data_IF_705540789833
#
_entry.id   IF_705540789833
#
_cell.length_a   1.000
_cell.length_b   1.000
_cell.length_c   1.000
_cell.angle_alpha   90.00
_cell.angle_beta   90.00
_cell.angle_gamma   90.00
#
_symmetry.space_group_name_H-M   'P 1'
#
loop_
_entity.id
_entity.type
_entity.pdbx_description
1 polymer ?
#
# COMPACT_ATOMS: atom_id res chain seq x y z
N UNK A 1 5.31 -43.66 37.44
CA UNK A 1 3.68 -42.82 37.04
C UNK A 1 4.28 -42.31 35.69
N UNK A 2 3.32 -42.65 34.69
CA UNK A 2 3.34 -42.33 33.54
C UNK A 2 2.58 -40.94 33.62
N UNK A 3 3.28 -39.63 33.31
CA UNK A 3 2.34 -38.51 33.57
C UNK A 3 2.10 -38.48 31.89
N UNK A 4 0.61 -38.58 31.30
CA UNK A 4 0.69 -37.84 29.78
C UNK A 4 0.46 -36.82 29.69
N UNK A 5 1.44 -36.29 28.74
CA UNK A 5 1.23 -34.50 28.37
C UNK A 5 -0.12 -34.40 27.73
N UNK A 6 -1.40 -33.67 28.36
CA UNK A 6 -2.44 -33.29 27.16
C UNK A 6 -1.87 -31.63 26.93
N UNK A 7 -1.64 -31.77 25.84
CA UNK A 7 -1.56 -30.37 25.20
C UNK A 7 -3.54 -30.50 24.72
N UNK A 8 -3.91 -29.34 25.02
CA UNK A 8 -4.83 -29.04 24.87
C UNK A 8 -4.78 -27.85 23.78
N UNK A 9 -4.44 -27.99 22.45
CA UNK A 9 -4.42 -27.17 21.52
C UNK A 9 -6.34 -26.10 21.77
N UNK A 10 -5.77 -25.22 22.63
CA UNK A 10 -6.44 -24.02 22.92
C UNK A 10 -6.14 -23.08 21.60
N UNK A 11 -7.31 -22.83 21.18
CA UNK A 11 -6.92 -21.32 20.06
C UNK A 11 -6.25 -20.14 20.86
N UNK A 12 -5.60 -19.82 19.82
CA UNK A 12 -5.02 -18.74 20.82
C UNK A 12 -5.58 -17.62 20.80
N UNK A 13 -5.60 -16.61 22.30
CA UNK A 13 -6.80 -15.87 22.76
C UNK A 13 -6.01 -14.42 21.58
N UNK A 14 -7.41 -14.03 21.46
CA UNK A 14 -6.72 -12.65 21.08
C UNK A 14 -5.91 -11.70 21.15
N UNK A 15 -5.06 -10.80 20.72
CA UNK A 15 -4.63 -10.07 20.98
C UNK A 15 -4.89 -8.85 22.21
N UNK A 16 -4.30 -8.89 22.88
CA UNK A 16 -4.57 -8.00 24.10
C UNK A 16 -4.20 -6.63 23.52
N UNK A 17 -4.90 -5.52 23.19
CA UNK A 17 -4.55 -4.23 22.61
C UNK A 17 -5.80 -3.19 22.22
N UNK A 18 -5.51 -2.10 21.89
CA UNK A 18 -6.41 -1.16 21.66
C UNK A 18 -6.83 -1.01 19.88
N UNK A 19 -7.66 -0.78 19.32
CA UNK A 19 -8.37 -0.84 18.07
C UNK A 19 -8.70 0.07 17.69
N UNK A 20 -7.93 1.37 16.68
CA UNK A 20 -7.65 2.69 15.92
C UNK A 20 -8.61 2.24 15.04
N UNK A 21 -10.01 3.18 14.84
CA UNK A 21 -11.03 3.68 13.54
C UNK A 21 -11.40 4.59 13.51
N UNK A 22 -11.32 5.08 11.93
CA UNK A 22 -11.44 5.91 11.65
C UNK A 22 -12.57 5.78 10.29
N UNK A 23 -14.05 5.88 10.58
CA UNK A 23 -14.90 5.07 9.76
C UNK A 23 -15.13 5.95 8.84
N UNK A 24 -15.10 5.85 7.13
CA UNK A 24 -14.83 7.26 6.14
C UNK A 24 -16.11 8.08 5.95
N UNK A 25 -17.27 7.60 6.46
CA UNK A 25 -18.17 8.52 6.70
C UNK A 25 -18.14 9.77 7.98
N UNK A 26 -17.52 9.56 9.16
CA UNK A 26 -17.69 10.50 10.23
C UNK A 26 -16.31 11.35 10.09
N UNK A 27 -16.77 12.36 11.17
CA UNK A 27 -15.51 12.97 10.67
C UNK A 27 -14.73 12.30 12.02
N UNK A 28 -15.08 11.63 12.99
CA UNK A 28 -14.56 10.99 14.20
C UNK A 28 -13.60 10.18 14.09
N UNK A 29 -12.92 10.31 15.36
CA UNK A 29 -11.55 8.92 14.81
C UNK A 29 -11.92 8.37 16.90
N UNK A 30 -11.67 6.90 16.31
CA UNK A 30 -12.41 5.98 17.62
C UNK A 30 -11.23 5.22 18.12
N UNK A 31 -10.82 4.93 19.37
CA UNK A 31 -9.75 3.97 20.11
C UNK A 31 -10.85 3.01 20.62
N UNK A 32 -11.27 1.94 20.22
CA UNK A 32 -11.76 0.28 20.73
C UNK A 32 -10.82 -0.34 21.76
N UNK A 33 -11.70 -0.85 22.41
CA UNK A 33 -10.85 -1.90 23.12
C UNK A 33 -11.47 -3.84 22.53
N UNK A 34 -10.75 -4.56 22.92
CA UNK A 34 -11.00 -5.91 22.06
C UNK A 34 -12.52 -6.32 22.17
N UNK A 35 -13.53 -5.22 23.05
CA UNK A 35 -14.89 -5.84 23.30
C UNK A 35 -15.72 -4.89 22.07
N UNK A 36 -14.91 -4.13 21.47
CA UNK A 36 -16.20 -2.95 20.45
C UNK A 36 -15.86 -1.87 21.45
N UNK A 37 -15.89 -1.54 22.64
CA UNK A 37 -16.42 -0.69 23.57
C UNK A 37 -15.04 0.73 23.31
N UNK A 38 -15.69 1.77 23.08
CA UNK A 38 -15.08 3.34 23.01
C UNK A 38 -14.25 3.40 23.81
N UNK A 39 -12.71 3.52 23.87
CA UNK A 39 -12.11 3.20 25.35
C UNK A 39 -11.81 4.96 24.86
N UNK A 40 -11.41 5.74 24.11
CA UNK A 40 -11.28 7.56 23.42
C UNK A 40 -11.74 7.92 21.93
N UNK A 41 -12.28 8.80 21.86
CA UNK A 41 -12.71 9.56 20.58
C UNK A 41 -11.60 11.22 20.51
N UNK A 42 -11.72 11.13 19.05
CA UNK A 42 -11.12 12.41 18.41
C UNK A 42 -11.88 12.78 17.39
N UNK A 43 -12.73 14.21 17.80
CA UNK A 43 -13.69 14.98 16.99
C UNK A 43 -13.71 16.07 16.73
N UNK A 44 -12.02 16.71 17.26
CA UNK A 44 -12.01 18.05 16.43
C UNK A 44 -11.89 18.39 15.50
N UNK A 45 -11.55 16.77 14.23
CA UNK A 45 -11.22 17.10 13.20
C UNK A 45 -12.54 17.42 12.53
N UNK A 46 -12.38 18.37 11.20
CA UNK A 46 -13.65 18.82 10.23
C UNK A 46 -13.81 17.97 9.01
N UNK A 47 -12.63 17.15 8.89
CA UNK A 47 -12.52 16.81 7.42
C UNK A 47 -13.24 15.15 7.61
N UNK A 48 -13.39 14.60 6.87
CA UNK A 48 -13.61 13.09 6.73
C UNK A 48 -12.45 12.74 6.48
N UNK A 49 -12.21 11.14 6.67
CA UNK A 49 -10.94 10.52 6.83
C UNK A 49 -10.37 10.40 5.36
N UNK A 50 -9.12 10.53 4.84
CA UNK A 50 -8.04 9.89 3.57
C UNK A 50 -8.05 9.10 3.57
N UNK A 51 -8.63 7.83 4.53
CA UNK A 51 -8.42 6.22 4.51
C UNK A 51 -7.37 5.46 5.47
N UNK A 52 -6.18 6.82 5.47
CA UNK A 52 -5.33 5.86 6.96
C UNK A 52 -5.31 6.40 8.37
N UNK A 53 -4.93 5.71 9.05
CA UNK A 53 -4.94 6.52 10.22
C UNK A 53 -3.51 5.12 11.50
N UNK A 54 -2.99 6.50 12.10
CA UNK A 54 -2.25 5.71 13.16
C UNK A 54 -2.04 6.23 14.46
N UNK A 55 -1.65 5.33 15.73
CA UNK A 55 -1.86 5.99 16.88
C UNK A 55 -0.17 5.76 16.83
N UNK A 56 0.63 6.78 17.69
CA UNK A 56 1.92 6.69 17.70
C UNK A 56 2.30 5.56 19.05
N UNK A 57 3.16 5.05 19.69
CA UNK A 57 3.57 4.94 21.13
C UNK A 57 3.13 6.14 22.34
N UNK A 58 3.35 7.12 21.42
CA UNK A 58 2.96 8.34 22.41
C UNK A 58 1.11 8.79 22.74
N UNK A 59 0.69 8.41 21.97
CA UNK A 59 -1.24 8.41 22.27
C UNK A 59 -1.14 9.88 21.20
N UNK A 60 -0.30 9.87 19.70
CA UNK A 60 -0.65 10.86 19.14
C UNK A 60 -1.43 10.15 18.19
N UNK A 61 -2.63 10.69 17.27
CA UNK A 61 -3.42 10.29 16.13
C UNK A 61 -2.55 10.69 15.15
N UNK A 62 -2.40 10.09 14.08
CA UNK A 62 -1.96 10.86 13.15
C UNK A 62 -3.29 10.26 12.16
N UNK A 63 -3.60 11.07 11.10
CA UNK A 63 -5.06 10.53 10.31
C UNK A 63 -4.64 11.47 8.79
N UNK A 64 -5.18 10.77 7.89
CA UNK A 64 -5.17 11.60 6.97
C UNK A 64 -6.57 12.13 6.66
N UNK A 65 -6.66 13.12 5.85
CA UNK A 65 -7.92 14.00 5.62
C UNK A 65 -7.92 13.98 4.00
N UNK A 66 -9.34 13.95 4.08
CA UNK A 66 -9.93 14.17 2.55
C UNK A 66 -11.01 15.84 2.28
N UNK A 67 -9.13 16.33 1.46
CA UNK A 67 -10.09 17.89 1.01
C UNK A 67 -11.41 18.03 -0.18
N UNK A 68 -12.10 18.95 -0.19
CA UNK A 68 -13.12 18.40 -0.90
C UNK A 68 -12.89 19.44 -1.74
N UNK A 69 -13.62 19.77 -3.10
CA UNK A 69 -13.97 20.78 -4.01
C UNK A 69 -13.12 20.62 -4.73
N UNK A 70 -12.09 19.53 -4.80
CA UNK A 70 -11.16 19.28 -6.22
C UNK A 70 -11.79 18.96 -7.28
N UNK A 71 -10.56 18.17 -8.62
CA UNK A 71 -10.81 17.60 -9.50
C UNK A 71 -10.76 16.16 -9.00
N UNK A 72 -9.79 16.14 -8.12
CA UNK A 72 -9.62 14.87 -7.71
C UNK A 72 -10.45 14.05 -6.72
N UNK A 73 -11.08 15.05 -5.76
CA UNK A 73 -11.36 14.71 -4.52
C UNK A 73 -12.83 13.78 -5.27
N UNK A 74 -13.38 13.59 -5.71
CA UNK A 74 -14.23 12.53 -6.65
C UNK A 74 -13.87 11.19 -6.53
N UNK A 75 -12.14 10.87 -6.92
CA UNK A 75 -11.90 10.01 -7.17
C UNK A 75 -12.17 8.92 -5.50
N UNK A 76 -12.25 7.29 -5.74
CA UNK A 76 -11.91 7.00 -4.56
C UNK A 76 -10.53 6.89 -3.67
N UNK A 77 -10.70 6.62 -2.72
CA UNK A 77 -9.13 7.18 -1.58
C UNK A 77 -8.62 8.45 -2.20
N UNK A 78 -9.39 9.58 -2.38
CA UNK A 78 -8.68 10.94 -2.24
C UNK A 78 -8.58 11.52 -0.45
N UNK A 79 -7.56 11.54 -0.76
CA UNK A 79 -7.46 12.48 1.16
C UNK A 79 -7.11 14.17 0.38
N UNK A 80 -5.94 14.25 0.62
CA UNK A 80 -5.79 15.92 0.30
C UNK A 80 -4.24 16.64 1.54
N UNK A 81 -4.55 15.80 2.88
CA UNK A 81 -3.74 16.73 3.96
C UNK A 81 -3.58 15.65 5.42
N UNK A 82 -3.02 15.60 6.15
CA UNK A 82 -2.70 14.72 7.26
C UNK A 82 -2.82 16.07 8.51
N UNK A 83 -3.12 15.72 10.06
CA UNK A 83 -3.56 16.26 10.65
C UNK A 83 -3.10 15.00 11.93
N UNK A 84 -2.13 15.59 12.82
CA UNK A 84 -1.53 14.79 13.89
C UNK A 84 -2.13 15.79 15.21
N UNK A 85 -3.40 14.95 16.19
CA UNK A 85 -3.89 15.33 17.37
C UNK A 85 -2.71 14.49 18.53
N UNK A 86 -3.18 15.01 19.63
CA UNK A 86 -2.53 14.63 20.63
C UNK A 86 -3.55 13.57 21.45
N UNK A 87 -3.51 13.12 22.64
CA UNK A 87 -4.02 12.12 23.13
C UNK A 87 -5.87 13.07 24.15
N UNK A 88 -5.37 14.36 24.30
CA UNK A 88 -6.36 15.43 24.28
C UNK A 88 -7.36 16.33 22.92
N UNK A 89 -7.34 15.33 22.09
CA UNK A 89 -8.14 16.07 20.79
C UNK A 89 -7.17 17.45 20.50
N UNK A 90 -5.97 17.84 21.19
CA UNK A 90 -5.49 19.01 20.48
C UNK A 90 -4.89 18.92 19.59
N UNK A 91 -4.76 19.47 18.31
CA UNK A 91 -4.05 19.79 16.69
C UNK A 91 -2.74 20.10 17.09
N UNK A 92 -1.69 19.39 17.08
CA UNK A 92 -0.46 19.84 17.27
C UNK A 92 0.23 19.90 15.80
N UNK A 93 -0.06 19.01 14.28
CA UNK A 93 0.86 20.09 13.38
C UNK A 93 -0.24 19.62 12.40
N UNK A 94 -0.54 20.10 10.85
CA UNK A 94 -1.30 19.48 9.72
C UNK A 94 -0.13 19.76 8.56
N UNK A 95 -0.71 19.50 7.61
CA UNK A 95 -0.22 19.51 6.34
C UNK A 95 -1.16 19.20 5.41
N UNK A 96 -1.20 20.17 4.48
CA UNK A 96 -2.02 20.35 3.25
C UNK A 96 -1.25 19.73 2.11
N UNK A 97 -1.36 18.48 0.88
CA UNK A 97 -0.56 18.80 -0.26
C UNK A 97 -2.36 19.09 -1.08
N UNK A 98 -2.94 19.34 -1.12
CA UNK A 98 -4.18 19.62 -2.50
C UNK A 98 -4.29 20.32 -3.27
N UNK A 99 -4.22 20.68 -4.60
CA UNK A 99 -4.58 21.47 -5.38
C UNK A 99 -5.31 20.89 -7.06
N UNK A 100 -5.45 21.13 -7.95
CA UNK A 100 -6.12 20.65 -8.91
C UNK A 100 -5.27 19.95 -9.51
N UNK A 101 -3.96 20.08 -9.87
CA UNK A 101 -2.67 19.44 -9.82
C UNK A 101 -1.91 18.63 -9.66
N UNK A 102 -2.31 17.46 -7.88
CA UNK A 102 -1.57 17.45 -7.10
C UNK A 102 -2.66 17.26 -5.75
N UNK A 103 -2.40 15.66 -5.77
CA UNK A 103 -3.56 15.84 -4.03
C UNK A 103 -2.75 14.17 -3.36
N UNK A 104 -2.89 14.60 -1.75
CA UNK A 104 -2.29 13.48 -1.02
C UNK A 104 -3.61 12.50 -1.78
N UNK A 105 -3.62 10.85 -1.25
CA UNK A 105 -4.30 9.78 -1.64
C UNK A 105 -4.21 9.07 -0.89
N UNK A 106 -5.00 7.83 0.27
CA UNK A 106 -4.78 7.06 0.74
C UNK A 106 -4.11 6.75 1.51
N UNK A 107 -2.97 6.79 1.92
CA UNK A 107 -1.94 6.34 2.51
C UNK A 107 -0.47 6.89 2.81
N UNK A 108 -0.47 6.51 4.39
CA UNK A 108 1.22 7.30 4.73
C UNK A 108 1.87 5.96 5.68
N UNK A 109 3.07 6.34 5.38
CA UNK A 109 4.11 5.08 6.51
C UNK A 109 4.72 6.71 7.20
N UNK A 110 4.65 6.46 8.49
CA UNK A 110 5.35 7.37 9.81
C UNK A 110 6.78 6.49 10.23
N UNK A 111 7.41 7.46 9.59
CA UNK A 111 9.12 6.88 10.00
C UNK A 111 9.85 7.36 11.23
N UNK A 112 10.74 6.52 11.38
CA UNK A 112 11.49 6.73 13.01
C UNK A 112 12.14 8.06 13.32
N UNK A 113 11.97 9.06 12.37
CA UNK A 113 12.74 10.22 12.63
C UNK A 113 11.55 10.87 12.88
N UNK A 114 9.77 10.96 12.34
CA UNK A 114 9.54 11.61 13.06
C UNK A 114 8.57 11.80 11.27
N UNK A 115 9.48 12.21 10.50
CA UNK A 115 8.69 12.18 8.99
C UNK A 115 7.96 11.42 8.91
N UNK A 116 7.34 11.82 7.69
CA UNK A 116 6.10 11.12 6.86
C UNK A 116 6.06 10.62 6.01
N UNK A 117 6.11 9.44 5.09
CA UNK A 117 6.56 9.54 3.70
C UNK A 117 4.44 9.37 3.38
N UNK A 118 4.22 9.92 1.99
CA UNK A 118 2.85 10.34 1.57
C UNK A 118 2.71 10.13 0.12
N UNK A 119 1.57 9.26 -0.27
CA UNK A 119 1.37 8.81 -1.69
C UNK A 119 0.35 10.44 -1.78
N UNK A 120 0.88 10.38 -3.16
CA UNK A 120 -0.21 11.56 -4.01
C UNK A 120 -0.11 11.35 -5.32
N UNK A 121 -1.43 11.76 -6.11
CA UNK A 121 -1.16 11.60 -7.14
C UNK A 121 -0.87 13.03 -7.91
N UNK A 122 -0.14 13.42 -8.75
CA UNK A 122 -0.41 14.34 -9.38
C UNK A 122 -0.27 14.28 -11.43
N UNK A 123 -0.64 15.52 -11.64
CA UNK A 123 -1.57 15.66 -13.35
C UNK A 123 -0.55 15.35 -13.84
N UNK A 124 -0.48 14.57 -15.10
CA UNK A 124 0.33 14.78 -15.87
C UNK A 124 -0.21 14.27 -17.59
N UNK A 125 -0.04 15.56 -18.51
CA UNK A 125 -1.13 15.92 -19.56
C UNK A 125 -0.33 14.65 -20.77
N UNK A 126 -1.17 14.71 -21.34
CA UNK A 126 -1.89 13.56 -22.69
C UNK A 126 -0.50 13.34 -23.39
N UNK A 127 -0.22 15.13 -23.79
CA UNK A 127 0.43 15.06 -24.52
C UNK A 127 2.50 14.90 -24.37
N UNK A 128 2.29 14.56 -23.10
CA UNK A 128 3.76 14.76 -22.11
C UNK A 128 4.08 13.19 -21.96
N UNK A 129 3.19 12.17 -21.84
CA UNK A 129 2.40 10.85 -21.81
C UNK A 129 2.89 10.00 -22.72
N UNK A 130 2.17 10.60 -23.96
CA UNK A 130 2.08 10.22 -25.09
C UNK A 130 3.72 10.32 -25.75
N UNK A 131 4.16 11.77 -25.62
CA UNK A 131 5.44 12.13 -25.75
C UNK A 131 6.82 10.84 -25.58
N UNK A 132 6.34 10.31 -24.15
CA UNK A 132 7.04 9.48 -23.20
C UNK A 132 6.89 8.13 -23.99
N UNK A 133 5.61 7.52 -25.06
CA UNK A 133 5.75 6.87 -25.70
C UNK A 133 4.30 6.05 -24.94
N UNK A 134 3.51 6.83 -24.50
CA UNK A 134 2.47 5.92 -23.88
C UNK A 134 1.73 5.76 -25.68
N UNK A 135 0.73 4.61 -25.47
CA UNK A 135 -0.33 4.65 -26.37
C UNK A 135 -1.59 5.65 -26.24
N UNK A 136 -1.89 6.52 -27.32
CA UNK A 136 -2.55 7.21 -27.88
C UNK A 136 -4.26 7.05 -27.54
N UNK A 137 -4.30 5.85 -28.21
CA UNK A 137 -5.52 4.71 -27.59
C UNK A 137 -6.09 4.50 -26.57
N UNK A 138 -5.16 5.04 -25.84
CA UNK A 138 -5.58 4.14 -24.17
C UNK A 138 -5.06 5.37 -23.27
N UNK A 139 -5.12 6.65 -23.79
CA UNK A 139 -4.98 8.06 -22.83
C UNK A 139 -6.40 8.85 -22.88
N UNK A 140 -6.51 9.51 -22.17
CA UNK A 140 -7.38 10.74 -21.51
C UNK A 140 -7.01 12.32 -21.87
N UNK A 141 -7.74 13.21 -21.43
CA UNK A 141 -7.02 14.42 -21.77
C UNK A 141 -5.78 14.78 -20.61
N UNK A 142 -5.71 13.79 -19.98
CA UNK A 142 -4.71 13.88 -18.91
C UNK A 142 -4.20 12.21 -17.94
N UNK A 143 -3.84 11.80 -16.79
CA UNK A 143 -3.64 10.76 -16.13
C UNK A 143 -3.28 11.47 -15.10
N UNK A 144 -3.59 10.70 -14.14
CA UNK A 144 -3.22 11.12 -12.89
C UNK A 144 -1.76 9.94 -12.65
N UNK A 145 -1.09 10.51 -12.52
CA UNK A 145 0.44 9.93 -12.05
C UNK A 145 0.56 9.53 -10.85
N UNK A 146 1.48 8.82 -10.15
CA UNK A 146 1.84 8.52 -8.28
C UNK A 146 3.40 9.45 -8.28
N UNK A 147 3.03 9.96 -7.09
CA UNK A 147 4.63 10.31 -6.48
C UNK A 147 4.36 9.95 -5.07
N UNK A 148 6.07 9.82 -4.53
CA UNK A 148 5.77 9.67 -2.92
C UNK A 148 6.52 10.87 -2.41
N UNK A 149 5.76 11.69 -1.45
CA UNK A 149 6.48 12.62 -0.88
C UNK A 149 6.96 12.53 0.72
N UNK A 150 8.35 12.47 1.12
CA UNK A 150 8.79 12.32 2.82
C UNK A 150 8.70 13.72 3.16
N UNK A 151 7.56 13.84 4.20
CA UNK A 151 7.49 15.19 4.72
C UNK A 151 7.62 15.58 6.27
N UNK A 152 8.75 16.61 6.72
CA UNK A 152 8.96 17.00 8.04
C UNK A 152 8.15 17.25 8.39
N UNK A 153 7.01 16.71 9.28
CA UNK A 153 5.96 17.48 9.72
C UNK A 153 6.21 18.25 10.96
N UNK A 154 7.94 18.65 11.64
CA UNK A 154 7.76 19.70 12.36
C UNK A 154 7.73 21.52 11.67
N UNK A 155 8.31 20.74 10.18
CA UNK A 155 8.40 22.07 9.70
C UNK A 155 7.48 22.41 8.31
N UNK A 156 6.89 21.53 7.94
CA UNK A 156 6.20 21.42 7.20
C UNK A 156 6.51 21.32 5.32
N UNK A 157 8.01 21.09 5.54
CA UNK A 157 8.65 20.68 4.00
C UNK A 157 8.69 19.70 3.79
N UNK A 158 8.98 19.32 2.50
CA UNK A 158 9.01 18.53 1.52
C UNK A 158 10.65 17.99 1.67
N UNK A 159 11.29 16.86 2.36
CA UNK A 159 12.41 17.05 2.45
C UNK A 159 13.07 15.73 1.37
N UNK A 160 12.41 14.60 0.67
CA UNK A 160 12.64 13.82 -0.45
C UNK A 160 11.23 13.75 -0.85
N UNK A 161 11.44 13.30 -2.20
CA UNK A 161 10.62 13.05 -3.26
C UNK A 161 10.48 12.17 -4.56
N UNK A 162 9.96 10.97 -4.73
CA UNK A 162 9.87 9.93 -6.24
C UNK A 162 8.91 10.24 -6.97
N UNK A 163 9.05 9.58 -8.21
CA UNK A 163 8.04 10.06 -9.25
C UNK A 163 7.74 9.20 -9.74
N UNK A 164 6.64 8.29 -10.25
CA UNK A 164 6.54 7.32 -11.24
C UNK A 164 7.45 7.57 -12.65
N UNK A 165 6.63 8.66 -13.01
CA UNK A 165 6.80 9.12 -14.79
C UNK A 165 8.54 8.83 -14.94
N UNK A 166 9.12 8.89 -13.73
CA UNK A 166 10.66 8.82 -14.25
C UNK A 166 11.42 7.52 -14.27
N UNK A 167 10.52 6.57 -13.71
CA UNK A 167 10.97 5.15 -14.25
C UNK A 167 10.02 4.48 -15.01
N UNK A 168 9.77 4.83 -16.09
CA UNK A 168 9.01 4.48 -17.15
C UNK A 168 9.66 3.88 -18.54
N UNK A 169 8.99 2.31 -18.96
CA UNK A 169 9.57 1.95 -20.48
C UNK A 169 8.92 1.61 -21.11
N UNK A 170 9.01 1.67 -22.78
CA UNK A 170 8.03 1.13 -23.31
C UNK A 170 8.60 0.44 -24.68
N UNK A 171 8.33 -0.51 -25.13
CA UNK A 171 8.47 -1.15 -26.64
C UNK A 171 8.01 -0.75 -27.69
N UNK A 172 7.01 -0.25 -27.58
CA UNK A 172 6.47 0.77 -28.51
C UNK A 172 6.56 1.10 -30.02
N UNK A 173 7.47 2.45 -29.61
CA UNK A 173 7.97 3.38 -30.67
C UNK A 173 9.47 3.36 -30.50
N UNK A 174 10.28 2.76 -30.97
CA UNK A 174 11.66 2.69 -31.00
C UNK A 174 12.54 4.40 -31.38
N UNK A 175 11.16 5.74 -31.79
CA UNK A 175 12.14 6.56 -32.16
C UNK A 175 11.80 8.04 -30.96
N UNK A 176 10.55 6.82 -29.88
CA UNK A 176 10.52 8.14 -28.55
C UNK A 176 11.60 7.60 -27.07
N UNK A 177 11.58 8.27 -26.19
CA UNK A 177 12.52 8.10 -25.27
C UNK A 177 12.01 6.85 -24.38
N UNK A 178 12.83 6.21 -23.34
CA UNK A 178 12.45 5.04 -22.53
C UNK A 178 12.10 3.57 -23.54
N UNK A 179 12.50 3.67 -25.07
CA UNK A 179 12.46 2.46 -25.42
C UNK A 179 13.56 1.52 -24.69
N UNK A 180 13.13 0.83 -24.62
CA UNK A 180 13.60 -1.15 -24.53
C UNK A 180 12.44 -2.11 -24.23
N UNK A 181 12.68 -2.88 -24.45
CA UNK A 181 12.20 -4.49 -24.28
C UNK A 181 11.44 -4.58 -22.82
N UNK A 182 10.38 -4.47 -22.84
CA UNK A 182 9.52 -4.78 -21.65
C UNK A 182 10.96 -5.84 -20.49
N UNK A 183 10.26 -7.15 -20.92
CA UNK A 183 11.55 -8.03 -20.31
C UNK A 183 12.08 -7.92 -19.89
N UNK A 184 13.22 -6.80 -20.29
CA UNK A 184 14.76 -6.92 -20.13
C UNK A 184 15.11 -5.58 -19.51
N UNK A 185 13.97 -5.15 -18.66
CA UNK A 185 13.75 -3.72 -18.12
C UNK A 185 13.10 -3.84 -17.24
N UNK A 186 12.66 -4.87 -16.47
CA UNK A 186 12.16 -5.36 -15.53
C UNK A 186 11.66 -4.42 -13.95
N UNK A 187 13.23 -3.61 -13.68
CA UNK A 187 13.07 -2.39 -12.92
C UNK A 187 12.18 -0.88 -12.99
N UNK A 188 11.61 -1.19 -14.46
CA UNK A 188 11.01 0.04 -14.83
C UNK A 188 9.37 -0.04 -15.12
N UNK A 189 8.47 0.64 -15.09
CA UNK A 189 7.19 0.56 -15.46
C UNK A 189 7.09 0.65 -16.55
N UNK A 190 6.15 -0.33 -17.47
CA UNK A 190 5.40 0.10 -18.86
C UNK A 190 4.53 1.22 -19.03
N UNK A 191 4.77 2.30 -19.49
CA UNK A 191 3.87 2.96 -19.43
C UNK A 191 2.59 2.65 -20.15
N UNK A 192 2.29 1.80 -21.22
CA UNK A 192 1.25 1.39 -21.50
C UNK A 192 0.41 -0.09 -21.01
N UNK A 193 0.71 -0.03 -19.52
CA UNK A 193 -0.06 -1.01 -18.88
C UNK A 193 -0.75 0.16 -17.68
N UNK A 194 -1.57 -0.15 -17.42
CA UNK A 194 -2.70 -0.96 -17.55
C UNK A 194 -3.23 -1.35 -19.46
N UNK A 195 -3.50 -2.03 -20.68
CA UNK A 195 -3.96 -2.24 -21.47
C UNK A 195 -5.05 -1.46 -21.96
N UNK A 196 -5.80 -0.56 -20.95
CA UNK A 196 -7.38 -0.32 -21.75
C UNK A 196 -6.88 1.46 -20.69
N UNK A 197 -7.51 2.03 -20.81
CA UNK A 197 -7.66 3.12 -20.05
C UNK A 197 -8.49 3.28 -18.77
N UNK A 198 -8.17 3.45 -17.79
CA UNK A 198 -8.81 3.45 -16.53
C UNK A 198 -10.41 4.82 -16.47
N UNK A 199 -10.87 4.74 -16.04
CA UNK A 199 -12.49 5.47 -16.38
C UNK A 199 -12.28 7.22 -15.09
N UNK A 200 -11.27 7.10 -14.27
CA UNK A 200 -10.90 8.05 -13.68
C UNK A 200 -9.74 8.53 -14.54
N UNK A 201 -8.89 8.59 -15.01
CA UNK A 201 -7.30 8.41 -15.51
C UNK A 201 -5.86 7.89 -14.58
N UNK A 202 -7.11 7.56 -13.25
CA UNK A 202 -6.27 7.01 -12.11
C UNK A 202 -5.37 5.37 -12.57
N UNK A 203 -4.58 5.56 -12.89
CA UNK A 203 -3.75 4.41 -13.87
C UNK A 203 -2.40 3.45 -13.03
N UNK A 204 -2.23 4.01 -12.26
CA UNK A 204 -1.95 2.98 -11.13
C UNK A 204 -2.45 2.54 -9.59
N UNK A 205 -3.03 3.87 -9.48
CA UNK A 205 -4.08 4.12 -7.79
C UNK A 205 -3.07 3.24 -6.78
N UNK A 206 -2.14 3.53 -6.34
CA UNK A 206 -1.18 3.35 -5.51
C UNK A 206 -1.91 3.59 -4.01
N UNK A 207 -2.20 2.83 -3.12
CA UNK A 207 -3.23 2.79 -2.12
C UNK A 207 -2.85 1.84 -0.75
N UNK A 208 -1.40 1.65 -0.61
CA UNK A 208 -0.96 1.57 0.49
C UNK A 208 0.53 1.99 0.27
N UNK A 209 1.38 2.13 1.27
CA UNK A 209 2.97 2.66 1.46
C UNK A 209 3.47 2.02 2.76
N UNK A 210 4.41 1.44 2.88
CA UNK A 210 4.89 1.19 4.55
C UNK A 210 6.43 1.19 4.10
N UNK A 211 7.21 1.79 5.37
CA UNK A 211 8.73 1.86 5.14
C UNK A 211 9.45 0.84 6.37
N UNK A 212 10.37 0.14 5.90
CA UNK A 212 11.53 -0.52 6.23
C UNK A 212 12.93 0.36 6.33
N UNK A 213 13.47 0.48 7.68
CA UNK A 213 13.98 0.69 8.23
C UNK A 213 14.97 0.51 8.69
N UNK A 214 15.65 -0.52 8.34
CA UNK A 214 16.64 -1.33 8.43
C UNK A 214 17.32 -1.76 6.91
N UNK A 215 16.36 -1.84 5.94
CA UNK A 215 16.26 -1.87 5.15
C UNK A 215 16.78 -0.27 3.68
N UNK A 216 16.20 0.55 4.63
CA UNK A 216 15.78 2.08 3.72
C UNK A 216 15.09 1.75 2.64
N UNK A 217 13.36 1.34 2.63
CA UNK A 217 13.36 0.63 1.42
C UNK A 217 11.72 0.56 1.94
N UNK A 218 10.87 1.39 0.57
CA UNK A 218 9.53 1.73 0.83
C UNK A 218 8.72 0.69 -0.31
N UNK A 219 7.87 0.13 0.56
CA UNK A 219 6.70 -1.17 -0.24
C UNK A 219 5.91 -0.06 -0.91
N UNK A 220 5.17 -0.33 -1.73
CA UNK A 220 4.08 0.26 -2.58
C UNK A 220 3.20 -0.95 -2.75
N UNK A 221 1.87 -0.48 -3.28
CA UNK A 221 0.56 -1.29 -3.89
C UNK A 221 0.14 -0.56 -4.91
N UNK A 222 0.37 -1.22 -5.68
CA UNK A 222 -0.46 -1.02 -7.07
C UNK A 222 -1.93 -1.43 -7.37
N UNK A 223 -3.02 -0.79 -7.09
CA UNK A 223 -4.43 -1.92 -7.53
C UNK A 223 -4.32 -2.14 -8.80
N UNK A 224 -4.45 -1.28 -9.44
CA UNK A 224 -4.80 -1.40 -10.72
C UNK A 224 -4.15 -2.29 -11.54
N UNK A 225 -2.43 -2.35 -11.24
CA UNK A 225 -1.77 -3.49 -11.94
C UNK A 225 -1.36 -4.65 -11.34
N UNK A 226 -2.09 -4.39 -10.07
CA UNK A 226 -2.25 -6.10 -9.05
C UNK A 226 -0.94 -6.38 -9.24
N UNK A 227 0.09 -5.44 -8.27
CA UNK A 227 1.59 -5.66 -8.00
C UNK A 227 1.70 -4.64 -7.21
N UNK A 228 3.09 -5.17 -5.89
CA UNK A 228 3.46 -4.56 -5.53
C UNK A 228 4.87 -4.07 -5.59
N UNK A 229 5.74 -3.04 -5.26
CA UNK A 229 6.75 -2.26 -5.67
C UNK A 229 7.30 -2.45 -4.90
N UNK A 230 8.82 -2.61 -4.71
CA UNK A 230 10.07 -2.20 -3.70
C UNK A 230 10.68 -0.93 -4.08
N UNK A 231 10.94 0.28 -3.77
CA UNK A 231 11.68 1.31 -4.13
C UNK A 231 13.10 1.06 -3.29
N UNK A 232 14.42 2.09 -3.74
CA UNK A 232 15.50 2.36 -2.44
C UNK A 232 14.85 3.98 -1.92
N UNK A 233 14.83 4.10 -0.99
CA UNK A 233 15.02 5.57 0.06
C UNK A 233 16.29 5.74 0.71
N UNK A 234 17.39 5.29 0.28
CA UNK A 234 19.04 5.89 0.54
C UNK A 234 19.48 6.51 -0.38
N UNK A 235 18.39 7.53 -0.88
CA UNK A 235 18.61 8.36 -2.22
C UNK A 235 18.67 9.99 -1.80
N UNK A 236 18.97 10.92 -2.52
CA UNK A 236 18.47 11.91 -2.67
C UNK A 236 17.32 12.09 -3.83
N UNK A 237 16.49 13.09 -3.74
CA UNK A 237 15.56 13.37 -4.70
C UNK A 237 16.17 13.44 -5.92
N UNK A 238 17.54 13.55 -6.21
CA UNK A 238 17.68 13.93 -7.45
C UNK A 238 18.61 12.55 -7.87
N UNK A 239 19.27 11.40 -7.24
CA UNK A 239 19.33 10.63 -7.42
C UNK A 239 18.05 9.41 -7.65
N UNK A 240 16.53 9.78 -7.16
CA UNK A 240 15.61 9.22 -6.84
C UNK A 240 14.67 9.33 -8.27
N UNK A 241 14.91 10.48 -9.04
CA UNK A 241 14.47 10.81 -10.24
C UNK A 241 15.34 9.67 -11.29
N UNK A 242 16.59 9.21 -10.95
CA UNK A 242 17.40 8.34 -12.08
C UNK A 242 17.31 6.99 -11.45
N UNK A 243 18.49 6.03 -12.19
CA UNK A 243 17.76 4.80 -12.16
C UNK A 243 18.28 4.05 -10.73
N UNK A 244 18.62 4.65 -10.06
CA UNK A 244 18.90 4.58 -8.32
C UNK A 244 16.91 4.61 -7.76
N UNK A 245 16.54 5.74 -8.47
CA UNK A 245 14.66 4.84 -7.82
C UNK A 245 14.09 3.97 -8.98
N UNK A 246 15.07 3.32 -9.68
CA UNK A 246 14.38 2.28 -9.90
C UNK A 246 13.85 1.23 -9.55
N UNK A 247 12.80 0.22 -10.01
CA UNK A 247 12.35 -0.83 -8.56
C UNK A 247 13.10 -1.76 -8.26
N UNK A 248 13.43 -1.74 -7.01
CA UNK A 248 14.21 -2.84 -6.63
C UNK A 248 13.74 -4.71 -6.88
N UNK A 249 12.35 -4.51 -6.85
CA UNK A 249 11.45 -5.39 -6.47
C UNK A 249 10.14 -5.00 -6.96
N UNK A 250 9.43 -6.24 -8.03
CA UNK A 250 8.09 -6.05 -7.72
C UNK A 250 7.70 -7.41 -7.88
N UNK A 251 5.89 -7.59 -7.30
CA UNK A 251 5.48 -8.98 -7.25
C UNK A 251 3.94 -8.64 -7.24
N UNK A 252 3.35 -9.98 -8.13
CA UNK A 252 1.84 -9.76 -8.13
C UNK A 252 1.05 -10.04 -9.30
N UNK A 253 1.72 -9.38 -10.67
CA UNK A 253 1.31 -9.95 -12.04
C UNK A 253 2.50 -9.57 -12.97
N UNK A 254 3.24 -10.67 -13.29
CA UNK A 254 4.38 -10.87 -14.38
C UNK A 254 3.98 -10.20 -15.61
N UNK A 255 2.52 -10.14 -15.86
CA UNK A 255 1.89 -10.00 -17.39
C UNK A 255 2.81 -8.37 -17.61
N UNK A 256 2.35 -7.90 -16.74
CA UNK A 256 2.81 -5.80 -16.80
C UNK A 256 4.30 -6.07 -17.06
N UNK A 257 5.09 -6.46 -17.28
CA UNK A 257 6.41 -6.79 -17.52
C UNK A 257 7.29 -7.75 -18.54
N UNK A 258 5.84 -8.69 -18.91
CA UNK A 258 6.05 -9.52 -20.18
C UNK A 258 7.41 -10.87 -19.50
N UNK A 259 7.05 -10.98 -18.01
CA UNK A 259 7.68 -11.97 -17.53
C UNK A 259 6.88 -13.16 -16.95
N UNK A 260 5.67 -13.29 -17.48
CA UNK A 260 4.35 -14.16 -17.13
C UNK A 260 3.05 -14.16 -17.65
N UNK A 261 2.31 -15.30 -17.49
CA UNK A 261 0.77 -14.82 -18.03
C UNK A 261 -0.16 -15.12 -17.15
N UNK A 262 -1.07 -14.96 -17.70
CA UNK A 262 -2.52 -14.24 -16.81
C UNK A 262 -2.51 -16.12 -15.50
N UNK A 263 -1.75 -17.35 -15.61
CA UNK A 263 -1.88 -18.21 -14.67
C UNK A 263 -0.89 -17.98 -13.54
N UNK A 264 0.46 -17.22 -13.69
CA UNK A 264 1.24 -15.94 -12.82
C UNK A 264 0.98 -15.19 -11.97
N UNK A 265 -0.37 -14.61 -12.20
CA UNK A 265 -0.78 -13.63 -11.31
C UNK A 265 -1.18 -14.17 -9.97
N UNK A 266 -0.47 -13.95 -9.00
CA UNK A 266 -0.59 -13.81 -7.97
C UNK A 266 -1.45 -13.03 -6.88
N UNK A 267 -1.83 -11.67 -7.62
CA UNK A 267 -2.58 -10.46 -6.72
C UNK A 267 -3.90 -10.07 -7.44
N UNK A 268 -4.76 -9.90 -6.79
CA UNK A 268 -6.11 -8.94 -7.59
C UNK A 268 -6.41 -8.07 -6.98
N UNK A 269 -6.03 -6.70 -7.23
CA UNK A 269 -6.65 -5.60 -6.80
C UNK A 269 -6.40 -5.49 -5.33
N UNK A 270 -4.91 -6.06 -4.72
CA UNK A 270 -4.76 -6.15 -3.45
C UNK A 270 -4.67 -4.44 -2.81
N UNK A 271 -4.62 -4.58 -1.10
CA UNK A 271 -4.54 -3.20 -0.51
C UNK A 271 -3.48 -3.92 0.72
N UNK A 272 -3.26 -3.10 1.02
CA UNK A 272 -2.25 -2.85 2.88
C UNK A 272 -1.21 -3.38 2.57
N UNK A 273 -0.08 -3.56 1.71
CA UNK A 273 0.96 -4.05 1.72
C UNK A 273 1.72 -3.92 3.23
N UNK A 274 1.95 -4.50 3.78
CA UNK A 274 3.19 -4.46 5.06
C UNK A 274 4.33 -5.04 4.91
N UNK A 275 5.66 -4.84 5.82
CA UNK A 275 6.33 -5.73 5.93
C UNK A 275 6.02 -6.37 7.72
N UNK A 276 5.60 -7.44 7.84
CA UNK A 276 5.66 -8.22 8.62
C UNK A 276 6.79 -7.58 10.34
N UNK A 277 6.29 -7.06 11.21
CA UNK A 277 7.19 -6.02 12.08
C UNK A 277 8.08 -7.40 12.68
N UNK A 278 9.21 -6.52 13.34
CA UNK A 278 10.33 -7.19 13.48
C UNK A 278 10.15 -8.19 14.95
N UNK A 279 8.70 -7.64 16.08
CA UNK A 279 8.68 -8.54 16.97
C UNK A 279 7.21 -9.13 16.64
N UNK A 280 7.21 -9.41 15.28
CA UNK A 280 6.00 -10.60 14.82
C UNK A 280 5.96 -11.67 14.25
N UNK A 281 5.54 -13.00 14.38
CA UNK A 281 6.00 -13.99 13.67
C UNK A 281 5.96 -14.15 12.35
N UNK A 282 6.56 -14.35 11.39
CA UNK A 282 7.46 -13.95 9.96
C UNK A 282 7.86 -12.68 9.59
N UNK A 283 8.38 -11.74 10.67
CA UNK A 283 9.01 -10.70 10.76
C UNK A 283 10.40 -10.99 9.39
N UNK A 284 10.03 -9.78 8.58
CA UNK A 284 10.79 -9.39 7.16
C UNK A 284 10.03 -9.86 6.08
N UNK A 285 9.12 -10.43 6.33
CA UNK A 285 8.08 -11.38 5.15
C UNK A 285 7.53 -10.02 4.73
N UNK A 286 6.62 -10.04 3.98
CA UNK A 286 5.28 -9.03 3.44
C UNK A 286 3.78 -9.54 3.64
N UNK A 287 3.23 -9.34 4.12
CA UNK A 287 1.61 -9.38 3.87
C UNK A 287 0.93 -8.27 3.47
N UNK A 288 -0.22 -8.78 2.60
CA UNK A 288 -0.93 -8.07 2.05
C UNK A 288 -2.66 -8.43 2.16
N UNK A 289 -3.31 -7.57 2.00
CA UNK A 289 -5.08 -7.70 1.68
C UNK A 289 -5.14 -8.43 0.40
N UNK A 290 -5.41 -9.27 -0.16
CA UNK A 290 -5.60 -9.44 -1.77
C UNK A 290 -7.12 -9.48 -1.91
N UNK A 291 -7.78 -8.54 -2.31
CA UNK A 291 -9.10 -8.50 -2.42
C UNK A 291 -9.70 -9.33 -3.48
N UNK A 292 -9.16 -9.85 -4.33
CA UNK A 292 -9.79 -10.78 -5.00
C UNK A 292 -9.84 -9.42 -6.80
N UNK A 293 -11.13 -10.95 -7.28
CA UNK A 293 -11.91 -10.47 -8.45
C UNK A 293 -13.14 -10.53 -8.39
N UNK A 294 -14.44 -9.20 -8.33
CA UNK A 294 -15.65 -9.17 -8.43
C UNK A 294 -16.56 -10.32 -9.18
N UNK A 295 -17.01 -10.97 -8.99
CA UNK A 295 -18.02 -12.20 -9.78
C UNK A 295 -18.68 -13.29 -8.89
N UNK A 296 -19.51 -14.79 -9.48
CA UNK A 296 -19.67 -15.82 -8.82
C UNK A 296 -18.57 -16.29 -7.73
N UNK A 297 -17.01 -16.58 -8.09
CA UNK A 297 -16.54 -16.57 -7.58
C UNK A 297 -15.64 -16.15 -6.61
N UNK A 298 -15.97 -14.42 -6.03
CA UNK A 298 -15.54 -13.58 -5.36
C UNK A 298 -15.14 -13.70 -4.18
N UNK A 299 -13.75 -13.97 -3.68
CA UNK A 299 -13.10 -14.19 -2.54
C UNK A 299 -11.98 -13.45 -2.10
N UNK A 300 -11.83 -13.10 -1.15
CA UNK A 300 -10.74 -12.10 -0.75
C UNK A 300 -9.86 -12.83 0.63
N UNK A 301 -8.25 -13.39 0.08
CA UNK A 301 -7.76 -13.62 1.01
C UNK A 301 -6.67 -12.59 1.53
N UNK A 302 -5.85 -13.25 2.84
CA UNK A 302 -4.48 -12.51 3.48
C UNK A 302 -3.42 -13.60 2.64
N UNK A 303 -2.68 -13.06 2.18
CA UNK A 303 -1.64 -13.15 1.35
C UNK A 303 -0.37 -12.89 2.39
N UNK A 304 0.97 -14.10 3.02
CA UNK A 304 2.33 -13.76 3.54
C UNK A 304 3.20 -14.29 2.36
N UNK A 305 4.10 -13.52 2.25
CA UNK A 305 4.98 -14.23 1.20
C UNK A 305 6.81 -13.56 1.16
N UNK A 306 7.61 -14.47 1.37
CA UNK A 306 8.92 -14.07 1.66
C UNK A 306 9.74 -13.74 0.80
N UNK A 307 9.44 -12.61 0.25
CA UNK A 307 10.46 -11.84 -1.05
C UNK A 307 12.35 -12.18 -1.57
N UNK A 308 12.75 -12.79 -2.69
CA UNK A 308 14.13 -13.42 -2.41
C UNK A 308 14.95 -12.28 -2.22
N UNK A 309 14.85 -11.76 -0.94
CA UNK A 309 16.09 -10.48 -0.48
C UNK A 309 17.60 -11.22 -0.35
N UNK A 310 18.19 -10.39 -0.56
CA UNK A 310 19.81 -10.95 -0.12
C UNK A 310 19.80 -9.63 1.23
N UNK A 311 20.02 -10.32 1.99
CA UNK A 311 20.15 -9.34 3.41
C UNK A 311 21.58 -8.99 3.10
N UNK A 312 22.07 -8.98 2.47
CA UNK A 312 23.78 -8.41 2.68
C UNK A 312 23.99 -7.02 1.54
N UNK A 313 22.93 -7.53 0.34
CA UNK A 313 23.01 -6.49 -0.35
C UNK A 313 21.81 -5.17 -0.42
N UNK A 314 20.74 -5.73 0.31
CA UNK A 314 19.57 -5.37 0.28
C UNK A 314 18.44 -5.39 -1.36
N UNK A 315 19.13 -6.89 -1.92
CA UNK A 315 18.66 -6.56 -3.25
C UNK A 315 17.77 -8.20 -3.80
N UNK A 316 16.75 -7.71 -4.42
CA UNK A 316 16.12 -8.82 -4.70
C UNK A 316 16.37 -9.80 -6.28
N UNK A 317 17.07 -11.15 -6.00
CA UNK A 317 17.01 -12.37 -6.39
C UNK A 317 15.60 -12.14 -7.67
N UNK A 318 16.26 -12.34 -8.92
CA UNK A 318 15.76 -12.39 -10.02
C UNK A 318 16.44 -13.49 -11.19
N UNK A 319 15.97 -14.05 -11.75
CA UNK A 319 16.11 -15.42 -13.06
C UNK A 319 16.65 -14.28 -14.40
N UNK A 320 17.21 -15.22 -15.48
CA UNK A 320 17.19 -14.13 -16.62
C UNK A 320 15.94 -13.74 -17.10
N UNK A 321 15.30 -14.85 -17.20
CA UNK A 321 14.05 -14.73 -18.05
C UNK A 321 12.27 -15.16 -16.98
N UNK A 322 12.93 -15.14 -15.99
CA UNK A 322 11.64 -15.72 -15.42
C UNK A 322 11.62 -14.09 -14.59
N UNK A 323 10.24 -13.89 -13.92
CA UNK A 323 9.32 -13.13 -12.77
C UNK A 323 10.07 -13.19 -11.44
N UNK A 324 9.98 -12.51 -10.56
CA UNK A 324 10.30 -12.22 -9.48
C UNK A 324 9.74 -12.64 -8.44
N UNK A 325 10.45 -13.67 -7.81
CA UNK A 325 9.41 -14.90 -7.00
C UNK A 325 9.28 -14.37 -5.63
N UNK A 326 8.35 -14.76 -4.44
CA UNK A 326 7.66 -16.34 -4.77
C UNK A 326 7.11 -16.73 -5.47
N UNK A 327 6.84 -17.89 -5.79
CA UNK A 327 5.96 -18.75 -6.34
C UNK A 327 4.68 -18.84 -5.54
N UNK A 328 4.95 -19.48 -4.75
CA UNK A 328 3.91 -19.44 -3.48
C UNK A 328 4.15 -18.80 -2.12
N UNK A 329 3.24 -19.01 -1.29
CA UNK A 329 2.77 -18.13 -0.19
C UNK A 329 3.56 -19.02 0.76
N UNK A 330 4.18 -17.75 2.16
CA UNK A 330 4.71 -18.44 3.57
C UNK A 330 3.32 -19.30 3.69
N UNK A 331 2.48 -17.99 4.35
CA UNK A 331 0.70 -18.84 4.92
C UNK A 331 -0.30 -17.56 3.76
N UNK A 332 -0.97 -18.21 4.35
CA UNK A 332 -2.67 -17.57 3.56
C UNK A 332 -3.66 -17.68 4.49
N UNK A 333 -4.91 -17.06 4.75
CA UNK A 333 -6.10 -17.18 4.81
C UNK A 333 -6.92 -17.10 3.97
N UNK A 334 -7.62 -18.15 3.49
CA UNK A 334 -8.58 -18.35 2.66
C UNK A 334 -9.73 -19.40 3.14
N UNK A 335 -10.78 -18.33 4.15
CA UNK A 335 -11.66 -19.19 5.13
C UNK A 335 -12.70 -19.81 3.87
N UNK A 336 -13.42 -20.56 4.07
CA UNK A 336 -14.90 -21.60 3.68
C UNK A 336 -15.86 -21.67 5.12
N UNK A 337 -16.95 -20.88 4.49
CA UNK A 337 -17.29 -20.02 3.81
C UNK A 337 -16.47 -18.66 2.98
N UNK A 338 -15.69 -18.15 2.03
CA UNK A 338 -14.95 -17.08 1.65
C UNK A 338 -15.71 -15.99 2.04
N UNK A 339 -15.02 -14.72 1.66
CA UNK A 339 -15.36 -13.69 2.44
C UNK A 339 -14.81 -12.99 1.06
N UNK A 340 -15.87 -11.77 0.59
CA UNK A 340 -14.83 -10.93 0.01
C UNK A 340 -15.54 -9.38 0.07
N UNK A 341 -14.09 -8.68 -0.02
CA UNK A 341 -13.74 -6.96 0.15
C UNK A 341 -13.55 -6.74 -1.40
N UNK A 342 -14.36 -6.11 -2.16
CA UNK A 342 -14.27 -5.65 -3.04
C UNK A 342 -13.00 -4.24 -3.41
N UNK A 343 -12.84 -3.38 -2.12
CA UNK A 343 -11.98 -2.31 -1.99
C UNK A 343 -11.43 -1.92 -0.82
N UNK A 344 -10.71 -1.21 -0.59
CA UNK A 344 -10.09 -0.94 0.65
C UNK A 344 -9.28 -1.86 1.84
N UNK A 345 -9.95 -2.03 2.72
CA UNK A 345 -9.51 -3.31 3.73
C UNK A 345 -7.81 -3.23 4.12
N UNK A 346 -7.73 -3.61 4.88
CA UNK A 346 -6.35 -4.20 5.78
C UNK A 346 -6.08 -5.15 6.34
N UNK A 347 -4.94 -5.75 6.34
CA UNK A 347 -4.70 -6.69 7.39
C UNK A 347 -3.18 -6.29 8.56
N UNK A 348 -3.13 -6.87 9.37
CA UNK A 348 -1.80 -6.73 10.52
C UNK A 348 -1.50 -7.81 11.13
N UNK A 349 -0.46 -8.19 10.95
CA UNK A 349 0.19 -9.33 11.71
C UNK A 349 0.44 -8.85 13.00
N UNK A 350 0.22 -9.35 14.58
CA UNK A 350 -0.03 -9.24 15.98
C UNK A 350 1.73 -10.03 16.16
N UNK A 351 1.80 -9.62 17.57
CA UNK A 351 3.37 -10.24 18.38
C UNK A 351 2.57 -11.78 18.88
N UNK A 352 1.51 -11.91 19.21
CA UNK A 352 0.97 -13.40 19.47
C UNK A 352 0.83 -14.32 18.51
N UNK A 353 0.94 -13.71 17.00
CA UNK A 353 1.16 -14.57 15.67
C UNK A 353 -0.54 -14.53 14.61
N UNK A 354 -1.36 -14.28 15.63
CA UNK A 354 -2.67 -13.54 14.75
C UNK A 354 -2.71 -12.84 13.79
N UNK A 355 -3.18 -12.51 13.15
CA UNK A 355 -3.77 -11.35 12.08
C UNK A 355 -5.18 -10.80 12.61
N UNK A 356 -5.08 -9.19 12.47
CA UNK A 356 -6.06 -8.53 12.73
C UNK A 356 -6.28 -8.21 10.97
N UNK A 357 -7.97 -8.02 10.94
CA UNK A 357 -8.52 -8.17 9.42
C UNK A 357 -9.68 -7.31 9.67
N UNK A 358 -9.37 -6.41 8.33
CA UNK A 358 -10.42 -5.07 8.29
C UNK A 358 -10.97 -5.39 6.77
N UNK A 359 -12.33 -5.67 6.90
CA UNK A 359 -13.12 -5.81 6.02
C UNK A 359 -13.75 -4.08 5.67
N UNK A 360 -13.39 -3.44 5.09
CA UNK A 360 -13.52 -1.96 4.89
C UNK A 360 -15.07 -2.08 4.23
N UNK A 361 -15.39 -2.48 3.26
CA UNK A 361 -16.57 -2.46 2.66
C UNK A 361 -17.70 -3.02 3.46
N UNK A 362 -17.62 -4.22 4.58
CA UNK A 362 -18.67 -4.55 5.33
C UNK A 362 -18.51 -3.64 6.88
N UNK A 363 -17.20 -3.39 7.13
CA UNK A 363 -16.97 -2.51 8.36
C UNK A 363 -16.93 -3.80 9.73
N UNK A 364 -16.11 -4.96 8.98
CA UNK A 364 -16.17 -5.39 9.80
C UNK A 364 -14.37 -5.83 10.41
N UNK A 365 -13.96 -6.09 11.71
CA UNK A 365 -12.95 -6.28 12.01
C UNK A 365 -12.86 -7.42 12.80
N UNK A 366 -11.54 -8.47 12.80
CA UNK A 366 -12.07 -9.47 13.10
C UNK A 366 -10.60 -10.36 13.48
N UNK A 367 -10.51 -10.96 14.28
CA UNK A 367 -8.97 -11.55 14.35
C UNK A 367 -8.86 -12.95 14.14
N UNK A 368 -7.98 -13.36 13.28
CA UNK A 368 -7.45 -14.57 13.29
C UNK A 368 -6.08 -15.62 13.72
N UNK A 369 -6.10 -16.80 14.07
CA UNK A 369 -4.95 -17.17 14.68
C UNK A 369 -3.95 -17.76 13.12
N UNK A 370 -3.03 -18.39 13.44
CA UNK A 370 -3.07 -19.19 12.48
C UNK A 370 -2.98 -19.95 11.59
N UNK A 371 -4.01 -20.56 12.25
CA UNK A 371 -4.72 -21.45 11.77
C UNK A 371 -5.77 -21.34 11.01
N UNK A 372 -6.20 -19.85 11.14
CA UNK A 372 -7.32 -19.73 10.38
C UNK A 372 -8.68 -19.73 11.17
N UNK A 373 -8.66 -19.86 12.70
CA UNK A 373 -10.05 -19.38 13.24
C UNK A 373 -9.88 -18.00 13.82
N UNK A 374 -11.18 -17.73 13.83
CA UNK A 374 -11.77 -16.19 14.22
C UNK A 374 -11.20 -16.69 16.26
N UNK A 375 -10.83 -15.76 16.58
CA UNK A 375 -10.47 -15.63 18.22
C UNK A 375 -10.88 -14.57 18.92
#
# INVERSE_FOLDING_TARGET
>A
MLISLLLSTLAAPQQDGLILVGPSSSTDTFLLDNNGIESHTWTTSTYQPGQASYLTESGHLIRTVRVPGLAASTIGGSGGGVEIYNYDDVLISDFFYATNDHLLHHDIAVMPNGNILMIAWEKILDVDVISAGRDAGITGPFMWSESILEVDMTTGSIVWQWHAIDHMVQDRDASKPNYGVIADNQTRLDINQPTNRPGNNDWLHFNAIDYNAHLDQIAISSRVLSEIFIIDHNTTTAQAAGPDGDFLYRWGNPENYDRGTPADRMLQSQHDIQWVADDCPGAGNLIVFNNGRPGPSAASTIDEFTPPLDPATGTYAIGLTGAYGPTSLAWTYDPTPPFFASRTSGCQRQPNGNTLICNGPAGELFEVDPAGNTV
#
